data_IF_739585288949
#
_entry.id   IF_739585288949
#
_cell.length_a   1.000
_cell.length_b   1.000
_cell.length_c   1.000
_cell.angle_alpha   90.00
_cell.angle_beta   90.00
_cell.angle_gamma   90.00
#
_symmetry.space_group_name_H-M   'P 1'
#
loop_
_entity.id
_entity.type
_entity.pdbx_description
1 polymer ?
#
# COMPACT_ATOMS: atom_id res chain seq x y z
N UNK A 1 15.75 -2.97 -12.40
CA UNK A 1 15.09 -4.27 -12.08
C UNK A 1 14.03 -4.21 -11.59
N UNK A 2 12.49 -4.85 -11.95
CA UNK A 2 11.47 -4.60 -11.09
C UNK A 2 11.26 -5.60 -10.30
N UNK A 3 11.61 -5.95 -9.14
CA UNK A 3 11.39 -7.26 -8.10
C UNK A 3 9.37 -7.43 -8.17
N UNK A 4 9.05 -8.24 -8.80
CA UNK A 4 7.57 -8.41 -8.55
C UNK A 4 7.18 -8.99 -7.23
N UNK A 5 6.57 -8.33 -5.95
CA UNK A 5 6.35 -9.04 -4.76
C UNK A 5 5.20 -9.84 -4.26
N UNK A 6 4.69 -10.36 -4.14
CA UNK A 6 3.49 -11.81 -3.76
C UNK A 6 2.14 -11.03 -3.36
N UNK A 7 1.12 -11.54 -4.08
CA UNK A 7 -0.31 -10.54 -4.26
C UNK A 7 -0.76 -11.02 -2.65
N UNK A 8 -0.26 -11.79 -1.82
CA UNK A 8 -0.65 -11.97 0.11
C UNK A 8 0.29 -10.79 0.34
N UNK A 9 1.53 -9.94 -0.17
CA UNK A 9 2.36 -8.90 0.71
C UNK A 9 1.75 -7.81 0.40
N UNK A 10 0.72 -7.29 -1.12
CA UNK A 10 -0.01 -6.64 -1.43
C UNK A 10 -1.07 -6.26 -0.49
N UNK A 11 -2.11 -7.33 -0.02
CA UNK A 11 -3.28 -8.06 0.54
C UNK A 11 -2.98 -7.43 1.97
N UNK A 12 -1.58 -8.07 2.39
CA UNK A 12 -1.49 -7.67 3.88
C UNK A 12 -0.91 -6.15 4.16
N UNK A 13 -0.50 -5.23 3.04
CA UNK A 13 -0.03 -3.92 2.83
C UNK A 13 -1.41 -3.43 2.76
N UNK A 14 -2.82 -3.85 2.08
CA UNK A 14 -3.79 -3.07 1.82
C UNK A 14 -4.49 -2.88 3.38
N UNK A 15 -4.69 -4.34 3.94
CA UNK A 15 -5.15 -4.30 5.23
C UNK A 15 -4.35 -3.41 6.55
N UNK A 16 -3.31 -3.50 6.35
CA UNK A 16 -2.22 -2.07 7.47
C UNK A 16 -2.55 -0.60 7.09
N UNK A 17 -2.61 -0.41 5.90
CA UNK A 17 -2.84 0.82 5.39
C UNK A 17 -4.86 1.53 5.72
N UNK A 18 -5.10 0.32 5.39
CA UNK A 18 -6.82 0.41 5.82
C UNK A 18 -6.98 0.69 7.22
N UNK A 19 -6.54 -0.31 7.96
CA UNK A 19 -6.43 -0.35 9.68
C UNK A 19 -6.14 0.81 10.61
N UNK A 20 -5.05 1.69 10.00
CA UNK A 20 -4.47 2.53 10.52
C UNK A 20 -5.21 3.73 10.19
N UNK A 21 -6.20 4.14 8.94
CA UNK A 21 -7.23 4.98 8.89
C UNK A 21 -6.55 6.24 9.06
N UNK A 22 -5.50 6.25 8.07
CA UNK A 22 -4.84 7.48 7.93
C UNK A 22 -5.63 8.39 6.52
N UNK A 23 -5.24 6.95 5.66
CA UNK A 23 -5.49 7.11 4.56
C UNK A 23 -6.88 5.93 3.62
N UNK A 24 -7.53 6.20 3.06
CA UNK A 24 -7.67 4.54 2.25
C UNK A 24 -7.64 4.48 0.85
N UNK A 25 -6.94 3.17 0.93
CA UNK A 25 -6.81 2.40 -0.83
C UNK A 25 -8.14 1.59 -0.46
N UNK A 26 -7.63 1.26 -2.23
CA UNK A 26 -8.76 0.08 -2.87
C UNK A 26 -7.45 -0.71 -3.43
N UNK A 27 -8.00 -2.34 -3.73
CA UNK A 27 -7.85 -2.81 -4.21
C UNK A 27 -8.02 -3.19 -5.60
N UNK A 28 -7.77 -3.89 -6.62
CA UNK A 28 -7.86 -4.65 -7.94
C UNK A 28 -7.18 -5.88 -7.96
N UNK A 29 -7.83 -6.58 -8.62
CA UNK A 29 -6.97 -8.02 -9.37
C UNK A 29 -7.37 -8.08 -11.14
N UNK A 30 -6.26 -8.46 -11.83
CA UNK A 30 -6.69 -8.39 -12.97
C UNK A 30 -5.51 -9.91 -13.68
N UNK A 31 -6.01 -10.58 -14.31
CA UNK A 31 -5.34 -11.56 -14.26
C UNK A 31 -4.65 -12.14 -13.69
N UNK A 32 -4.88 -12.36 -12.44
CA UNK A 32 -4.03 -13.01 -11.14
C UNK A 32 -3.50 -11.76 -10.64
N UNK A 33 -2.98 -10.79 -10.93
CA UNK A 33 -2.42 -9.71 -10.78
C UNK A 33 -2.88 -8.73 -9.81
N UNK A 34 -2.65 -8.63 -8.27
CA UNK A 34 -3.22 -7.93 -7.14
C UNK A 34 -2.52 -6.97 -6.96
N UNK A 35 -2.77 -5.47 -6.99
CA UNK A 35 -2.53 -4.49 -6.75
C UNK A 35 -3.07 -3.47 -6.44
N UNK A 36 -2.65 -2.34 -5.70
CA UNK A 36 -3.06 -1.47 -5.22
C UNK A 36 -3.93 0.24 -5.88
N UNK A 37 -5.06 0.54 -5.78
CA UNK A 37 -5.49 1.87 -6.45
C UNK A 37 -5.17 2.50 -5.52
N UNK A 38 -4.75 3.87 -5.87
CA UNK A 38 -4.35 5.18 -5.43
C UNK A 38 -5.61 6.28 -6.25
N UNK A 39 -6.60 6.57 -6.39
CA UNK A 39 -7.77 7.02 -6.65
C UNK A 39 -8.27 8.62 -6.00
N UNK A 40 -7.71 9.96 -6.75
CA UNK A 40 -7.34 11.36 -6.11
C UNK A 40 -8.95 11.77 -6.19
N UNK A 41 -10.02 12.40 -5.97
CA UNK A 41 -11.19 12.21 -6.28
C UNK A 41 -11.60 13.80 -5.71
N UNK A 42 -11.19 14.14 -4.87
CA UNK A 42 -11.94 15.69 -4.26
C UNK A 42 -11.15 16.95 -4.84
N UNK A 43 -11.61 17.75 -5.45
CA UNK A 43 -10.95 18.80 -5.78
C UNK A 43 -10.62 19.90 -4.72
N UNK A 44 -10.59 19.48 -3.44
CA UNK A 44 -10.13 20.56 -2.15
C UNK A 44 -8.53 19.77 -2.11
N UNK A 45 -8.47 18.07 -2.85
CA UNK A 45 -6.66 17.53 -2.24
C UNK A 45 -5.79 18.21 -2.78
N UNK A 46 -4.74 18.90 -2.27
CA UNK A 46 -3.95 19.50 -2.45
C UNK A 46 -2.37 18.52 -2.55
N UNK A 47 -1.36 18.76 -3.27
CA UNK A 47 -0.12 18.12 -3.13
C UNK A 47 0.50 17.87 -1.99
N UNK A 48 0.22 18.34 -0.82
CA UNK A 48 0.65 17.78 0.40
C UNK A 48 -0.35 16.95 0.93
N UNK A 49 -1.27 16.90 0.43
CA UNK A 49 -2.12 15.27 0.71
C UNK A 49 -1.83 14.16 0.20
N UNK A 50 -1.38 14.52 -1.16
CA UNK A 50 -1.03 13.20 -1.76
C UNK A 50 0.44 12.64 -1.43
N UNK A 51 1.42 13.72 -0.64
CA UNK A 51 2.71 13.51 -0.52
C UNK A 51 2.87 12.74 0.77
N UNK A 52 1.73 13.35 2.08
CA UNK A 52 1.05 12.55 3.09
C UNK A 52 0.88 11.28 2.83
N UNK A 53 -0.40 11.12 1.78
CA UNK A 53 -1.04 9.49 1.52
C UNK A 53 0.40 8.87 0.88
N UNK A 54 1.20 9.33 0.27
CA UNK A 54 2.53 8.78 -0.41
C UNK A 54 3.41 7.97 0.75
N UNK A 55 3.91 9.28 1.47
CA UNK A 55 4.76 8.70 3.01
C UNK A 55 4.33 7.82 3.73
N UNK A 56 2.46 7.68 4.10
CA UNK A 56 2.21 6.35 4.58
C UNK A 56 2.38 4.91 3.83
N UNK A 57 1.76 5.60 2.41
CA UNK A 57 2.26 4.09 1.68
C UNK A 57 3.18 3.57 1.87
N UNK A 58 4.64 4.46 2.02
CA UNK A 58 6.29 3.98 2.25
C UNK A 58 6.20 3.49 3.02
N UNK A 59 5.79 4.32 4.50
CA UNK A 59 5.63 3.69 6.20
C UNK A 59 5.71 2.30 6.39
N UNK A 60 4.36 1.73 5.72
CA UNK A 60 3.52 0.65 5.86
C UNK A 60 4.22 -0.47 5.24
N UNK A 61 4.70 -0.58 3.98
CA UNK A 61 5.39 -1.29 3.10
C UNK A 61 6.83 -1.52 3.98
N UNK A 62 7.74 -0.11 4.56
CA UNK A 62 8.52 -0.71 4.87
C UNK A 62 8.62 -1.05 6.13
N UNK A 63 7.50 -1.42 7.05
CA UNK A 63 6.94 -2.29 7.84
C UNK A 63 6.90 -3.83 7.40
N UNK A 64 5.96 -3.95 6.58
CA UNK A 64 5.53 -5.36 6.18
C UNK A 64 7.35 -5.48 5.43
N UNK A 65 7.73 -5.02 4.66
CA UNK A 65 9.51 -5.80 4.10
C UNK A 65 10.29 -5.85 5.35
N UNK A 66 10.18 -5.20 6.38
CA UNK A 66 10.81 -5.72 7.95
C UNK A 66 10.50 -7.05 8.73
N UNK A 67 8.79 -6.82 8.26
CA UNK A 67 8.30 -8.39 9.46
C UNK A 67 8.62 -9.21 8.76
N UNK A 68 8.44 -9.44 7.27
CA UNK A 68 8.93 -10.35 6.60
C UNK A 68 10.40 -10.93 6.75
N UNK A 69 11.36 -10.18 7.26
CA UNK A 69 12.57 -10.55 7.26
C UNK A 69 12.85 -11.22 8.73
N UNK A 70 11.81 -10.82 9.52
CA UNK A 70 11.99 -11.40 10.78
C UNK A 70 11.14 -13.24 11.15
N UNK A 71 10.91 -13.34 10.46
CA UNK A 71 10.33 -14.52 10.13
C UNK A 71 11.22 -15.89 9.94
N UNK A 72 12.18 -16.49 10.30
CA UNK A 72 12.58 -17.57 9.88
C UNK A 72 11.66 -18.79 9.17
N UNK A 73 12.07 -18.91 7.81
CA UNK A 73 11.05 -20.19 7.00
C UNK A 73 11.19 -21.38 7.65
#
# INVERSE_FOLDING_TARGET
>A
MVRVGSNERNEALLKRINAHGKIHLVPSKVRSVYFLRFAVCSRLTQPTDIAASWQEIQNMAEYILAEDSLIPG
#
